data_IF_923211087532
#
_entry.id   IF_923211087532
#
_cell.length_a   1.000
_cell.length_b   1.000
_cell.length_c   1.000
_cell.angle_alpha   90.00
_cell.angle_beta   90.00
_cell.angle_gamma   90.00
#
_symmetry.space_group_name_H-M   'P 1'
#
loop_
_entity.id
_entity.type
_entity.pdbx_description
1 polymer ?
#
# COMPACT_ATOMS: atom_id res chain seq x y z
N UNK A 1 71.06 -23.00 4.26
CA UNK A 1 70.74 -22.76 3.03
C UNK A 1 70.19 -24.66 2.97
N UNK A 2 68.43 -24.26 3.39
CA UNK A 2 67.55 -25.82 2.57
C UNK A 2 66.69 -25.35 2.14
N UNK A 3 66.63 -25.36 0.85
CA UNK A 3 65.53 -25.54 0.02
C UNK A 3 64.54 -26.51 0.40
N UNK A 4 63.14 -25.65 0.64
CA UNK A 4 62.16 -26.60 0.99
C UNK A 4 61.51 -27.05 -0.21
N UNK A 5 61.53 -28.45 -0.99
CA UNK A 5 60.56 -28.90 -2.08
C UNK A 5 59.42 -29.44 -1.56
N UNK A 6 58.26 -28.01 -2.30
CA UNK A 6 57.27 -27.94 -2.70
C UNK A 6 56.60 -29.02 -3.40
N UNK A 7 56.22 -30.35 -2.35
CA UNK A 7 55.24 -31.63 -2.87
C UNK A 7 53.73 -31.25 -3.62
N UNK A 8 53.46 -31.13 -4.49
CA UNK A 8 51.67 -31.16 -5.04
C UNK A 8 51.30 -32.82 -5.38
N UNK A 9 50.15 -32.41 -4.03
CA UNK A 9 49.78 -33.50 -3.63
C UNK A 9 48.30 -33.69 -5.53
N UNK A 10 48.56 -34.94 -6.08
CA UNK A 10 47.89 -35.21 -7.21
C UNK A 10 46.43 -35.06 -6.37
N UNK A 11 45.53 -34.73 -7.49
CA UNK A 11 43.97 -34.83 -7.19
C UNK A 11 43.36 -36.20 -7.22
N UNK A 12 42.33 -36.44 -6.90
CA UNK A 12 42.24 -38.06 -7.10
C UNK A 12 41.10 -37.92 -8.03
N UNK A 13 41.18 -39.21 -9.12
CA UNK A 13 40.02 -39.17 -10.21
C UNK A 13 38.95 -38.98 -10.07
N UNK A 14 38.21 -39.00 -8.71
CA UNK A 14 36.79 -39.02 -8.11
C UNK A 14 36.94 -37.18 -8.19
N UNK A 15 37.54 -36.57 -7.74
CA UNK A 15 37.66 -35.00 -7.71
C UNK A 15 37.44 -34.47 -9.22
N UNK A 16 38.47 -34.81 -9.72
CA UNK A 16 38.31 -34.56 -11.41
C UNK A 16 37.20 -34.78 -11.95
N UNK A 17 36.18 -35.54 -11.80
CA UNK A 17 35.15 -36.17 -12.65
C UNK A 17 33.66 -35.28 -11.52
N UNK A 18 33.67 -35.12 -10.55
CA UNK A 18 33.27 -34.07 -9.65
C UNK A 18 33.17 -32.66 -10.33
N UNK A 19 34.65 -32.08 -10.66
CA UNK A 19 34.68 -30.57 -10.87
C UNK A 19 34.51 -30.23 -12.78
N UNK A 20 34.43 -31.74 -13.60
CA UNK A 20 33.78 -31.00 -14.40
C UNK A 20 32.61 -31.29 -15.25
N UNK A 21 31.74 -32.29 -13.59
CA UNK A 21 30.12 -32.41 -13.92
C UNK A 21 29.80 -31.07 -13.52
N UNK A 22 30.37 -30.45 -12.39
CA UNK A 22 30.02 -28.76 -12.35
C UNK A 22 29.99 -28.13 -13.21
N UNK A 23 31.41 -28.08 -13.98
CA UNK A 23 31.54 -27.25 -15.00
C UNK A 23 30.42 -27.25 -15.87
N UNK A 24 30.11 -28.41 -16.63
CA UNK A 24 28.98 -28.70 -17.55
C UNK A 24 27.66 -28.62 -16.71
N UNK A 25 27.08 -28.57 -15.97
CA UNK A 25 26.18 -27.84 -15.35
C UNK A 25 25.67 -26.27 -15.39
N UNK A 26 27.04 -26.11 -14.80
CA UNK A 26 26.63 -24.48 -15.24
C UNK A 26 26.98 -23.50 -16.30
N UNK A 27 27.51 -24.25 -17.28
CA UNK A 27 27.52 -24.03 -18.83
C UNK A 27 25.94 -24.45 -19.35
N UNK A 28 25.43 -25.26 -19.26
CA UNK A 28 23.65 -25.84 -19.54
C UNK A 28 22.74 -24.95 -18.53
N UNK A 29 23.05 -24.07 -17.84
CA UNK A 29 22.25 -23.59 -16.60
C UNK A 29 22.31 -21.74 -17.88
N UNK A 30 23.34 -21.74 -18.00
CA UNK A 30 23.82 -20.28 -18.92
C UNK A 30 22.64 -20.57 -20.56
N UNK A 31 23.28 -21.37 -20.78
CA UNK A 31 22.63 -21.63 -22.69
C UNK A 31 20.69 -21.69 -22.04
N UNK A 32 20.61 -21.96 -21.46
CA UNK A 32 19.05 -21.80 -21.06
C UNK A 32 18.28 -21.09 -20.85
N UNK A 33 18.57 -20.42 -19.57
CA UNK A 33 18.65 -19.20 -19.31
C UNK A 33 18.93 -17.83 -20.50
N UNK A 34 20.01 -17.93 -21.40
CA UNK A 34 19.98 -16.82 -22.35
C UNK A 34 19.31 -17.43 -23.21
N UNK A 35 19.19 -18.88 -23.67
CA UNK A 35 18.30 -18.77 -24.71
C UNK A 35 16.60 -18.88 -24.00
N UNK A 36 15.99 -18.04 -23.14
CA UNK A 36 14.33 -18.14 -22.73
C UNK A 36 14.49 -16.40 -22.54
N UNK A 37 15.75 -16.27 -22.25
CA UNK A 37 15.94 -14.83 -22.38
C UNK A 37 15.56 -14.10 -23.93
N UNK A 38 16.41 -14.53 -24.83
CA UNK A 38 15.97 -14.25 -26.05
C UNK A 38 14.74 -14.46 -27.01
N UNK A 39 14.85 -15.82 -26.32
CA UNK A 39 12.80 -16.27 -26.72
C UNK A 39 11.44 -15.24 -26.32
N UNK A 40 11.39 -14.54 -25.13
CA UNK A 40 10.90 -13.95 -24.80
C UNK A 40 11.29 -12.25 -24.53
N UNK A 41 12.41 -11.93 -25.81
CA UNK A 41 12.02 -10.22 -26.23
C UNK A 41 11.13 -10.06 -27.15
N UNK A 42 10.11 -9.08 -26.97
CA UNK A 42 9.13 -8.68 -27.77
C UNK A 42 9.65 -7.90 -29.45
N UNK A 43 9.37 -8.65 -30.30
CA UNK A 43 9.61 -8.10 -31.76
C UNK A 43 9.02 -7.18 -31.80
N UNK A 44 10.10 -6.02 -31.73
CA UNK A 44 9.80 -4.18 -32.17
C UNK A 44 9.82 -4.82 -33.63
N UNK A 45 8.67 -4.78 -34.42
CA UNK A 45 8.33 -4.41 -36.07
C UNK A 45 8.89 -2.85 -36.21
N UNK A 46 9.96 -2.26 -36.74
CA UNK A 46 10.14 -1.10 -36.82
C UNK A 46 10.06 -1.16 -38.71
N UNK A 47 8.65 -0.88 -39.01
CA UNK A 47 8.47 -0.81 -40.37
C UNK A 47 8.45 0.70 -41.06
N UNK A 48 9.69 0.93 -42.16
CA UNK A 48 10.17 1.49 -42.95
C UNK A 48 9.74 1.46 -44.10
N UNK A 49 8.39 1.75 -43.95
CA UNK A 49 7.75 2.29 -45.47
C UNK A 49 8.06 3.42 -46.02
N UNK A 50 8.28 3.72 -47.67
CA UNK A 50 8.00 4.95 -48.15
C UNK A 50 7.28 6.08 -47.94
N UNK A 51 7.61 7.31 -47.49
CA UNK A 51 6.74 8.25 -47.25
C UNK A 51 6.37 8.94 -48.14
N UNK A 52 5.27 8.71 -49.00
CA UNK A 52 4.68 9.35 -49.86
C UNK A 52 3.76 10.76 -49.41
N UNK A 53 4.43 11.73 -50.04
CA UNK A 53 4.01 13.32 -49.50
C UNK A 53 2.37 13.54 -50.37
N UNK A 54 1.30 13.63 -49.84
CA UNK A 54 0.00 14.26 -50.16
C UNK A 54 0.05 14.85 -48.78
N UNK A 55 -0.02 16.34 -49.23
CA UNK A 55 -0.63 17.52 -48.29
C UNK A 55 -2.46 17.48 -48.34
N UNK A 56 -3.02 17.10 -47.44
CA UNK A 56 -4.55 17.32 -47.53
C UNK A 56 -4.28 17.36 -45.84
N UNK A 57 -5.14 18.90 -45.44
CA UNK A 57 -5.87 18.73 -43.80
C UNK A 57 -5.11 18.88 -42.58
N UNK A 58 -4.95 19.62 -41.94
CA UNK A 58 -4.79 19.62 -40.51
C UNK A 58 -6.38 19.60 -39.61
N UNK A 59 -6.28 18.14 -39.84
CA UNK A 59 -7.48 18.17 -38.60
C UNK A 59 -6.44 17.51 -37.37
N UNK A 60 -6.49 19.31 -36.53
CA UNK A 60 -6.19 19.34 -35.41
C UNK A 60 -6.72 17.80 -34.18
N UNK A 61 -5.49 16.22 -34.22
CA UNK A 61 -6.40 15.87 -33.45
C UNK A 61 -6.83 16.24 -32.17
N UNK A 62 -8.23 16.24 -31.68
CA UNK A 62 -8.53 16.58 -30.30
C UNK A 62 -8.16 15.85 -29.13
N UNK A 63 -7.60 16.08 -28.19
CA UNK A 63 -6.87 14.95 -27.46
C UNK A 63 -7.66 14.23 -26.86
N UNK A 64 -8.43 13.52 -26.44
CA UNK A 64 -9.80 12.76 -25.75
C UNK A 64 -10.32 13.40 -25.03
N UNK A 65 -11.25 13.78 -24.98
CA UNK A 65 -11.65 14.24 -23.86
C UNK A 65 -11.49 13.64 -22.74
N UNK A 66 -11.02 14.16 -21.10
CA UNK A 66 -11.32 13.50 -20.15
C UNK A 66 -12.03 13.05 -19.92
N UNK A 67 -12.02 12.23 -19.38
CA UNK A 67 -13.66 11.17 -18.72
C UNK A 67 -14.20 11.71 -17.63
N UNK A 68 -15.45 11.49 -17.55
CA UNK A 68 -16.05 12.23 -15.92
C UNK A 68 -16.73 11.71 -15.30
N UNK A 69 -17.50 11.72 -14.73
CA UNK A 69 -18.73 10.72 -13.35
C UNK A 69 -19.88 10.83 -14.70
N UNK A 70 -20.19 11.65 -15.53
CA UNK A 70 -21.18 11.51 -16.01
C UNK A 70 -20.86 10.40 -17.10
N UNK A 71 -19.64 10.37 -17.83
CA UNK A 71 -20.08 9.70 -18.88
C UNK A 71 -19.65 8.36 -18.81
N UNK A 72 -19.68 7.52 -17.69
CA UNK A 72 -19.74 6.11 -17.10
C UNK A 72 -21.08 5.76 -17.26
N UNK A 73 -20.95 4.49 -18.39
CA UNK A 73 -22.19 3.70 -18.27
C UNK A 73 -22.27 3.19 -17.60
N UNK A 74 -24.11 1.86 -17.60
CA UNK A 74 -24.39 1.02 -16.68
C UNK A 74 -24.16 1.60 -15.20
N UNK A 75 -24.53 2.91 -14.58
CA UNK A 75 -24.88 3.04 -13.08
C UNK A 75 -26.00 2.85 -12.96
N UNK A 76 -26.23 1.92 -11.40
CA UNK A 76 -27.28 1.45 -11.26
C UNK A 76 -28.08 2.36 -10.51
N UNK A 77 -29.37 2.72 -10.44
CA UNK A 77 -30.18 3.15 -10.02
C UNK A 77 -30.56 2.82 -8.17
N UNK A 78 -29.93 3.37 -7.26
CA UNK A 78 -30.97 2.95 -5.73
C UNK A 78 -30.14 3.15 -4.93
N UNK A 79 -30.06 3.18 -3.17
CA UNK A 79 -29.20 3.39 -2.42
C UNK A 79 -28.15 2.10 -2.39
N UNK A 80 -26.77 2.30 -2.30
CA UNK A 80 -26.39 1.24 -2.19
C UNK A 80 -24.85 1.08 -0.73
N UNK A 81 -25.27 0.53 0.13
CA UNK A 81 -24.32 0.47 1.47
C UNK A 81 -22.81 0.02 1.01
N UNK A 82 -21.50 0.75 2.04
CA UNK A 82 -20.66 0.48 1.57
C UNK A 82 -19.96 1.06 2.89
N UNK A 83 -18.56 0.82 3.32
CA UNK A 83 -17.89 0.78 4.21
C UNK A 83 -16.71 -0.19 4.20
N UNK A 84 -15.97 -0.04 5.36
CA UNK A 84 -14.50 -0.38 5.55
C UNK A 84 -13.09 0.31 5.24
N UNK A 85 -12.09 0.42 4.90
CA UNK A 85 -10.96 0.97 5.16
C UNK A 85 -10.90 2.48 5.67
N UNK A 86 -10.74 2.63 7.12
CA UNK A 86 -10.84 4.02 7.59
C UNK A 86 -9.69 5.10 6.49
N UNK A 87 -8.61 4.70 6.37
CA UNK A 87 -8.14 5.35 5.07
C UNK A 87 -8.25 5.93 4.01
N UNK A 88 -9.38 5.54 3.75
CA UNK A 88 -10.29 6.28 2.66
C UNK A 88 -11.20 7.53 3.09
N UNK A 89 -11.37 8.15 4.63
CA UNK A 89 -11.91 9.06 4.79
C UNK A 89 -11.99 10.17 3.74
N UNK A 90 -10.59 10.40 3.23
CA UNK A 90 -10.24 11.71 2.80
C UNK A 90 -10.91 11.81 1.38
N UNK A 91 -10.76 10.00 0.89
CA UNK A 91 -11.70 10.20 -0.34
C UNK A 91 -12.69 10.16 -0.52
N UNK A 92 -13.74 9.67 0.20
CA UNK A 92 -14.91 9.64 0.91
C UNK A 92 -15.51 10.90 0.88
N UNK A 93 -14.81 11.82 1.67
CA UNK A 93 -15.47 13.08 1.84
C UNK A 93 -14.87 13.78 0.67
N UNK A 94 -14.59 13.69 -0.08
CA UNK A 94 -14.10 15.11 -1.53
C UNK A 94 -14.99 14.07 -2.54
N UNK A 95 -15.24 12.37 -3.22
CA UNK A 95 -15.41 12.28 -4.04
C UNK A 95 -16.92 11.92 -3.98
N UNK A 96 -17.18 11.27 -2.51
CA UNK A 96 -18.89 10.64 -3.01
C UNK A 96 -19.44 11.66 -3.35
N UNK A 97 -19.61 13.20 -2.62
CA UNK A 97 -20.14 14.02 -3.13
C UNK A 97 -20.13 14.87 -4.38
N UNK A 98 -19.55 14.48 -5.16
CA UNK A 98 -19.14 14.95 -6.03
C UNK A 98 -19.57 13.61 -7.29
N UNK A 99 -19.75 12.85 -6.85
CA UNK A 99 -20.42 11.57 -7.40
C UNK A 99 -22.16 11.36 -7.86
N UNK A 100 -22.40 11.86 -5.95
CA UNK A 100 -24.05 12.20 -6.19
C UNK A 100 -24.60 13.24 -6.42
N UNK A 101 -23.52 14.27 -6.47
CA UNK A 101 -24.22 15.31 -7.56
C UNK A 101 -24.03 14.72 -9.29
N UNK A 102 -23.42 14.60 -9.88
CA UNK A 102 -22.97 14.23 -11.41
C UNK A 102 -23.92 12.77 -11.53
N UNK A 103 -24.01 11.73 -10.34
CA UNK A 103 -24.78 10.52 -10.96
C UNK A 103 -25.84 10.47 -10.02
N UNK A 104 -26.80 11.23 -9.68
CA UNK A 104 -28.01 11.15 -8.45
C UNK A 104 -28.77 10.29 -8.58
N UNK A 105 -28.49 9.45 -9.51
CA UNK A 105 -29.29 7.74 -9.04
C UNK A 105 -28.75 7.08 -8.29
N UNK A 106 -27.41 7.06 -7.95
CA UNK A 106 -26.14 6.30 -7.47
C UNK A 106 -26.41 6.96 -5.81
N UNK A 107 -27.20 6.27 -4.82
CA UNK A 107 -27.32 6.79 -3.69
C UNK A 107 -26.42 6.17 -2.76
N UNK A 108 -25.01 6.48 -2.40
CA UNK A 108 -23.75 6.13 -1.55
C UNK A 108 -23.98 6.06 -0.19
N UNK A 109 -24.16 5.30 0.48
CA UNK A 109 -24.56 4.56 2.38
C UNK A 109 -23.55 4.58 2.81
N UNK A 110 -22.15 5.40 3.43
CA UNK A 110 -21.18 4.51 4.04
C UNK A 110 -21.77 4.27 5.76
N UNK A 111 -21.45 2.70 5.51
CA UNK A 111 -22.08 1.81 7.01
C UNK A 111 -20.62 1.43 8.00
N UNK A 112 -20.33 2.25 9.22
CA UNK A 112 -20.06 1.55 10.44
C UNK A 112 -20.17 -0.01 11.10
N UNK A 113 -19.33 -0.69 11.12
CA UNK A 113 -19.60 -2.07 12.22
C UNK A 113 -20.83 -1.41 13.26
N UNK A 114 -21.06 -2.53 13.43
CA UNK A 114 -22.05 -2.64 14.75
C UNK A 114 -21.23 -2.70 15.57
N UNK A 115 -20.10 -3.83 15.50
CA UNK A 115 -19.48 -4.15 16.50
C UNK A 115 -17.74 -4.32 15.91
N UNK A 116 -17.17 -3.91 17.39
CA UNK A 116 -15.66 -3.22 16.71
C UNK A 116 -15.04 -2.46 15.76
N UNK A 117 -13.97 -2.06 15.89
CA UNK A 117 -13.48 -1.09 14.98
C UNK A 117 -13.43 -0.95 13.63
N UNK A 118 -13.81 0.11 12.91
CA UNK A 118 -14.12 0.55 11.38
C UNK A 118 -12.54 -0.01 10.68
N UNK A 119 -12.80 -0.51 9.42
CA UNK A 119 -11.45 -0.85 8.96
C UNK A 119 -11.10 -1.65 7.46
N UNK A 120 -10.54 -2.01 7.12
CA UNK A 120 -10.59 -3.04 5.98
C UNK A 120 -10.97 -4.78 6.26
N UNK A 121 -10.78 -5.21 7.37
CA UNK A 121 -11.22 -6.39 7.67
C UNK A 121 -12.61 -6.40 8.42
N UNK A 122 -12.90 -5.32 8.89
CA UNK A 122 -14.81 -5.53 9.21
C UNK A 122 -15.57 -5.20 8.25
N UNK A 123 -14.87 -4.37 7.34
CA UNK A 123 -15.73 -4.15 5.67
C UNK A 123 -16.17 -5.35 4.79
N UNK A 124 -14.71 -5.79 4.74
CA UNK A 124 -14.88 -7.36 4.06
C UNK A 124 -15.78 -8.21 4.46
N UNK A 125 -15.78 -8.09 5.63
CA UNK A 125 -16.75 -9.38 6.70
C UNK A 125 -17.87 -8.91 6.58
N UNK A 126 -18.09 -7.63 6.99
CA UNK A 126 -19.39 -6.67 6.42
C UNK A 126 -20.04 -7.48 5.09
N UNK A 127 -19.33 -7.26 3.74
CA UNK A 127 -19.52 -7.02 2.57
C UNK A 127 -20.25 -9.11 2.68
N UNK A 128 -18.61 -9.64 3.25
CA UNK A 128 -19.56 -11.26 3.15
C UNK A 128 -20.92 -11.55 3.58
N UNK A 129 -21.20 -11.06 4.86
CA UNK A 129 -22.39 -11.25 5.55
C UNK A 129 -23.45 -10.28 5.27
N UNK A 130 -22.98 -9.74 3.54
CA UNK A 130 -24.41 -8.91 3.19
C UNK A 130 -25.05 -8.14 3.65
N UNK A 131 -24.16 -7.64 4.68
CA UNK A 131 -24.62 -6.09 5.38
C UNK A 131 -23.61 -4.56 4.36
N UNK A 132 -23.10 -4.93 3.52
CA UNK A 132 -22.52 -4.13 2.54
C UNK A 132 -22.96 -4.41 1.45
N UNK A 133 -23.16 -3.93 0.41
CA UNK A 133 -23.17 -3.99 -1.10
C UNK A 133 -21.92 -4.27 -2.13
N UNK A 134 -20.93 -3.10 -1.21
CA UNK A 134 -19.14 -3.26 -2.07
C UNK A 134 -18.54 -2.74 -0.93
N UNK A 135 -17.24 -3.13 -0.24
CA UNK A 135 -16.08 -2.31 0.70
C UNK A 135 -14.78 -1.95 0.01
N UNK A 136 -14.58 -0.84 0.98
CA UNK A 136 -13.40 -0.43 0.42
C UNK A 136 -12.39 -0.72 1.27
N UNK A 137 -11.18 -1.49 0.82
CA UNK A 137 -10.15 -1.73 1.44
C UNK A 137 -8.77 -0.98 1.09
N UNK A 138 -7.71 -1.23 2.41
CA UNK A 138 -6.53 -0.40 2.04
C UNK A 138 -5.29 -1.60 1.97
N UNK A 139 -5.89 -2.94 1.87
CA UNK A 139 -5.11 -3.83 1.72
C UNK A 139 -5.96 -5.01 0.93
N UNK A 140 -4.96 -5.98 0.08
CA UNK A 140 -5.51 -6.99 -0.51
C UNK A 140 -6.27 -7.86 0.12
N UNK A 141 -7.36 -8.67 -0.73
CA UNK A 141 -7.77 -9.81 -0.27
C UNK A 141 -7.00 -11.18 0.47
N UNK A 142 -7.58 -11.57 2.04
CA UNK A 142 -6.62 -12.86 1.81
C UNK A 142 -7.59 -13.94 1.60
N UNK A 143 -6.46 -14.96 1.32
CA UNK A 143 -6.69 -16.20 0.98
C UNK A 143 -7.88 -16.44 1.38
N UNK A 144 -7.73 -16.46 3.17
CA UNK A 144 -9.27 -16.97 3.76
C UNK A 144 -10.85 -16.03 3.68
N UNK A 145 -10.63 -15.25 3.37
CA UNK A 145 -12.01 -13.81 2.70
C UNK A 145 -12.40 -14.49 1.21
N UNK A 146 -11.08 -15.20 0.65
CA UNK A 146 -11.80 -15.41 -0.92
C UNK A 146 -12.26 -16.62 -0.72
N UNK A 147 -11.77 -17.54 0.48
CA UNK A 147 -12.68 -19.36 1.03
C UNK A 147 -13.92 -18.75 1.25
N UNK A 148 -14.07 -17.76 2.37
CA UNK A 148 -15.19 -17.49 2.67
C UNK A 148 -16.52 -17.26 1.67
N UNK A 149 -15.80 -16.46 0.91
CA UNK A 149 -17.01 -16.30 -0.24
C UNK A 149 -17.28 -17.15 -1.17
N UNK A 150 -16.58 -18.04 -1.52
CA UNK A 150 -16.53 -19.22 -2.06
C UNK A 150 -17.43 -20.28 -1.89
N UNK A 151 -17.38 -20.24 -0.09
CA UNK A 151 -18.33 -21.30 1.09
C UNK A 151 -19.70 -20.72 0.71
N UNK A 152 -19.95 -19.62 0.53
CA UNK A 152 -20.92 -18.62 0.64
C UNK A 152 -21.96 -18.55 -0.73
N UNK A 153 -21.15 -19.25 -2.01
CA UNK A 153 -21.82 -18.96 -2.98
C UNK A 153 -21.66 -18.04 -4.18
N UNK A 154 -20.47 -17.41 -3.58
CA UNK A 154 -20.47 -16.63 -4.77
C UNK A 154 -18.88 -16.03 -4.67
N UNK A 155 -17.89 -15.11 -5.50
CA UNK A 155 -16.75 -15.02 -5.51
C UNK A 155 -16.08 -13.25 -5.29
N UNK A 156 -15.15 -13.28 -4.57
CA UNK A 156 -14.49 -11.66 -4.77
C UNK A 156 -13.72 -11.35 -5.34
N UNK A 157 -14.13 -10.00 -5.84
CA UNK A 157 -13.16 -9.28 -6.35
C UNK A 157 -12.54 -7.84 -5.94
N UNK A 158 -11.18 -7.97 -6.17
CA UNK A 158 -10.31 -6.95 -5.46
C UNK A 158 -10.16 -5.79 -6.68
N UNK A 159 -10.92 -4.21 -6.82
CA UNK A 159 -10.56 -3.51 -7.88
C UNK A 159 -9.12 -2.56 -7.07
N UNK A 160 -8.12 -2.12 -8.15
CA UNK A 160 -7.34 -1.48 -7.53
C UNK A 160 -7.55 0.20 -7.79
N UNK A 161 -7.68 1.25 -7.15
CA UNK A 161 -8.27 2.42 -7.55
C UNK A 161 -7.09 3.73 -7.26
N UNK A 162 -6.11 3.25 -6.00
CA UNK A 162 -5.19 4.32 -6.12
C UNK A 162 -4.10 3.76 -5.07
N UNK A 163 -3.22 4.51 -4.72
CA UNK A 163 -1.90 3.68 -3.66
C UNK A 163 -2.02 5.04 -2.85
N UNK A 164 -1.74 4.66 -0.96
CA UNK A 164 -1.24 5.51 -0.35
C UNK A 164 0.46 5.07 0.39
N UNK A 165 0.84 6.00 1.32
CA UNK A 165 1.93 6.26 1.68
C UNK A 165 1.61 5.81 3.33
N UNK A 166 2.45 5.00 3.72
CA UNK A 166 1.82 4.65 5.30
C UNK A 166 3.23 5.73 6.34
N UNK A 167 2.63 6.45 6.95
CA UNK A 167 3.50 7.07 8.00
C UNK A 167 3.85 6.81 9.03
N UNK A 168 4.79 6.26 10.11
CA UNK A 168 5.28 6.32 10.92
C UNK A 168 4.78 7.61 12.15
N UNK A 169 4.57 8.01 12.93
CA UNK A 169 4.58 8.79 13.73
C UNK A 169 4.81 8.71 15.36
N UNK A 170 5.51 9.33 16.09
CA UNK A 170 5.94 9.42 17.15
C UNK A 170 5.61 10.75 18.37
N UNK A 171 5.77 10.71 19.38
CA UNK A 171 5.62 11.53 20.20
C UNK A 171 6.80 12.93 19.71
N UNK A 172 5.86 13.73 20.52
CA UNK A 172 6.76 14.88 19.52
C UNK A 172 8.10 15.06 19.97
N UNK A 173 8.46 14.91 21.38
CA UNK A 173 9.67 14.87 22.38
C UNK A 173 10.54 13.94 21.89
N UNK A 174 10.18 12.94 21.04
CA UNK A 174 11.03 12.06 20.63
C UNK A 174 12.07 12.51 19.88
N UNK A 175 13.44 12.50 20.30
CA UNK A 175 14.90 12.60 19.25
C UNK A 175 15.03 11.46 18.77
N UNK A 176 14.66 11.25 17.42
CA UNK A 176 15.56 9.52 16.49
C UNK A 176 15.70 10.02 15.65
N UNK A 177 16.93 9.92 14.84
CA UNK A 177 16.67 10.24 12.92
C UNK A 177 15.64 9.50 12.01
N UNK A 178 14.83 8.35 12.46
CA UNK A 178 14.06 7.60 11.55
C UNK A 178 14.13 6.34 11.88
N UNK A 179 13.37 5.17 11.22
CA UNK A 179 13.77 3.83 11.30
C UNK A 179 13.55 3.10 9.82
N UNK A 180 14.75 1.91 10.00
CA UNK A 180 14.61 1.13 8.64
C UNK A 180 13.35 0.26 9.04
N UNK A 181 13.04 -0.23 7.78
CA UNK A 181 11.55 -1.27 7.92
C UNK A 181 11.74 -2.58 8.63
N UNK A 182 12.76 -2.78 8.28
CA UNK A 182 13.25 -4.18 9.44
C UNK A 182 13.32 -4.04 10.76
N UNK A 183 14.08 -2.70 11.18
CA UNK A 183 13.71 -1.44 12.51
C UNK A 183 12.40 -1.67 12.87
N UNK A 184 11.27 -1.34 11.89
CA UNK A 184 9.55 -1.20 12.34
C UNK A 184 9.06 -2.50 12.51
N UNK A 185 9.31 -2.99 11.92
CA UNK A 185 9.02 -4.36 11.78
C UNK A 185 9.22 -5.11 13.29
N UNK A 186 10.76 -5.39 13.82
CA UNK A 186 11.17 -5.75 14.59
C UNK A 186 10.63 -4.94 16.11
N UNK A 187 10.51 -4.01 16.02
CA UNK A 187 9.81 -3.09 16.67
C UNK A 187 8.29 -3.68 17.55
N UNK A 188 7.47 -3.91 16.21
CA UNK A 188 6.11 -4.78 16.79
C UNK A 188 6.10 -6.22 16.48
N UNK A 189 6.99 -6.67 16.36
CA UNK A 189 7.29 -7.92 16.88
C UNK A 189 8.12 -8.31 18.60
N UNK A 190 8.24 -6.87 19.11
CA UNK A 190 8.38 -7.10 20.59
C UNK A 190 10.31 -7.19 20.70
N UNK A 191 11.12 -7.27 19.53
CA UNK A 191 12.67 -7.61 19.65
C UNK A 191 13.26 -6.54 19.46
N UNK A 192 12.82 -5.29 19.02
CA UNK A 192 13.22 -3.71 20.05
C UNK A 192 12.47 -3.36 20.34
N UNK A 193 12.62 -3.21 21.81
CA UNK A 193 12.03 -2.87 22.75
C UNK A 193 12.54 -1.25 23.41
N UNK A 194 13.84 -0.60 23.03
CA UNK A 194 14.04 0.40 23.22
C UNK A 194 14.48 1.88 22.19
N UNK A 195 14.24 2.83 22.17
CA UNK A 195 14.34 3.67 21.32
C UNK A 195 15.86 3.90 21.58
N UNK A 196 17.13 3.34 22.36
CA UNK A 196 17.96 3.68 22.45
C UNK A 196 19.00 2.20 21.28
N UNK A 197 18.12 1.18 21.05
CA UNK A 197 19.10 0.30 19.94
C UNK A 197 18.27 1.18 18.40
N UNK A 198 17.77 1.85 18.57
CA UNK A 198 17.89 2.66 17.35
C UNK A 198 18.17 4.33 17.20
N UNK A 199 19.55 4.50 17.92
CA UNK A 199 19.59 5.56 18.20
C UNK A 199 18.68 6.67 18.50
N UNK A 200 17.89 6.50 19.31
CA UNK A 200 17.25 7.41 20.28
C UNK A 200 17.97 7.28 22.21
N UNK A 201 16.82 7.99 22.52
CA UNK A 201 17.24 8.02 23.97
C UNK A 201 17.28 6.74 24.66
N UNK A 202 17.45 6.73 25.83
CA UNK A 202 17.18 5.44 27.02
C UNK A 202 16.10 5.72 26.84
N UNK A 203 14.92 4.96 26.50
CA UNK A 203 13.49 4.90 26.85
C UNK A 203 12.67 4.07 26.10
N UNK A 204 11.61 3.17 26.74
CA UNK A 204 10.83 2.40 26.43
C UNK A 204 10.06 2.34 25.46
N UNK A 205 9.79 1.79 24.03
CA UNK A 205 8.74 1.95 23.19
C UNK A 205 7.29 1.30 23.58
N UNK A 206 6.67 2.45 23.37
CA UNK A 206 5.18 1.71 23.27
C UNK A 206 4.74 1.67 21.80
N UNK A 207 4.01 0.55 21.56
CA UNK A 207 3.42 0.22 20.02
C UNK A 207 2.13 0.43 20.22
N UNK A 208 1.48 1.39 19.54
CA UNK A 208 0.05 1.25 19.45
C UNK A 208 -0.45 0.92 18.00
N UNK A 209 -1.46 -0.05 17.64
CA UNK A 209 -1.91 -0.57 16.81
C UNK A 209 -3.63 -0.54 16.57
N UNK A 210 -3.82 -0.84 15.17
CA UNK A 210 -5.42 -1.27 15.55
C UNK A 210 -5.84 -2.80 15.93
N UNK A 211 -6.20 -3.34 16.25
CA UNK A 211 -6.98 -4.79 15.98
C UNK A 211 -6.91 -5.41 15.00
N UNK A 212 -6.30 -6.63 14.93
CA UNK A 212 -5.66 -7.39 13.10
C UNK A 212 -6.68 -7.97 12.49
N UNK A 213 -7.74 -8.31 13.60
CA UNK A 213 -9.02 -8.44 12.37
C UNK A 213 -9.79 -7.75 11.88
N UNK A 214 -9.64 -5.91 12.55
CA UNK A 214 -10.61 -5.13 11.69
C UNK A 214 -8.98 -3.99 11.44
N UNK A 215 -7.81 -4.61 11.31
CA UNK A 215 -6.95 -3.37 10.20
C UNK A 215 -6.94 -3.10 9.27
N UNK A 216 -6.50 -2.01 9.11
CA UNK A 216 -6.11 -1.75 7.49
C UNK A 216 -4.58 -2.04 7.06
N UNK A 217 -3.62 -2.90 8.24
CA UNK A 217 -2.15 -3.64 8.08
C UNK A 217 -1.82 -3.26 7.33
N UNK A 218 -0.80 -2.75 6.71
CA UNK A 218 -0.18 -3.10 5.32
C UNK A 218 1.21 -3.87 5.72
N UNK A 219 1.99 -3.96 6.73
CA UNK A 219 3.66 -3.69 7.44
C UNK A 219 3.68 -5.15 7.95
N UNK A 220 2.75 -6.37 7.37
CA UNK A 220 2.52 -7.75 7.53
C UNK A 220 1.82 -8.59 6.77
N UNK A 221 1.42 -8.04 5.79
CA UNK A 221 0.39 -8.22 4.81
C UNK A 221 1.46 -9.16 3.76
N UNK A 222 2.25 -8.69 3.52
CA UNK A 222 3.34 -9.91 2.92
C UNK A 222 3.42 -11.15 3.28
N UNK A 223 3.87 -11.43 5.03
CA UNK A 223 4.43 -12.96 5.58
C UNK A 223 3.28 -12.51 6.54
N UNK A 224 2.53 -14.04 6.32
CA UNK A 224 1.33 -14.33 7.58
C UNK A 224 2.06 -14.92 8.48
N UNK A 225 3.23 -15.23 8.56
CA UNK A 225 3.54 -15.36 9.99
C UNK A 225 4.11 -14.14 10.87
N UNK A 226 4.71 -13.30 10.47
CA UNK A 226 4.35 -12.00 11.23
C UNK A 226 3.60 -11.60 11.76
N UNK A 227 2.41 -11.13 10.78
CA UNK A 227 0.87 -11.38 11.26
C UNK A 227 0.54 -11.82 12.52
N UNK A 228 1.18 -13.08 12.46
CA UNK A 228 0.61 -14.04 13.97
C UNK A 228 1.25 -13.67 14.88
N UNK A 229 2.80 -13.24 14.47
CA UNK A 229 3.66 -13.23 15.84
C UNK A 229 3.42 -11.37 16.14
N UNK A 230 3.05 -10.87 15.56
CA UNK A 230 2.78 -9.37 15.61
C UNK A 230 1.31 -9.39 17.13
N UNK A 231 0.37 -10.05 16.74
CA UNK A 231 -0.37 -10.47 17.66
C UNK A 231 0.14 -10.92 19.28
N UNK A 232 1.25 -11.64 19.47
CA UNK A 232 1.46 -11.93 20.59
C UNK A 232 2.76 -10.56 21.34
N UNK A 233 2.82 -9.65 20.90
CA UNK A 233 3.85 -8.63 21.09
C UNK A 233 3.23 -8.36 22.72
N UNK A 234 3.81 -8.40 23.59
CA UNK A 234 3.41 -7.11 25.27
C UNK A 234 3.12 -6.24 25.23
N UNK A 235 3.82 -5.81 24.38
CA UNK A 235 4.40 -4.20 24.09
C UNK A 235 3.46 -3.51 23.30
N UNK A 236 2.16 -4.25 22.82
CA UNK A 236 1.62 -3.49 21.68
C UNK A 236 -0.07 -3.33 22.38
N UNK A 237 -0.17 -1.75 22.21
CA UNK A 237 -1.96 -1.30 22.86
C UNK A 237 -2.59 -1.48 21.61
N UNK A 238 -3.92 -2.35 21.68
CA UNK A 238 -5.05 -1.95 20.54
C UNK A 238 -5.54 -0.86 21.14
N UNK A 239 -5.82 -0.14 19.93
CA UNK A 239 -6.86 1.34 19.75
C UNK A 239 -7.78 1.23 19.07
N UNK A 240 -8.99 1.71 19.16
CA UNK A 240 -9.94 1.85 18.45
C UNK A 240 -10.12 2.60 17.05
N UNK A 241 -9.29 3.84 17.46
CA UNK A 241 -9.48 4.44 15.64
C UNK A 241 -7.91 5.46 15.84
N UNK A 242 -7.39 5.53 14.24
CA UNK A 242 -6.70 6.81 14.48
C UNK A 242 -6.28 8.03 15.46
N UNK A 243 -7.33 8.59 15.39
CA UNK A 243 -7.40 9.20 16.59
C UNK A 243 -7.45 9.11 18.06
N UNK A 244 -8.06 8.02 18.58
CA UNK A 244 -8.06 7.48 19.47
C UNK A 244 -5.91 7.47 19.47
N UNK A 245 -5.47 6.50 18.82
CA UNK A 245 -3.86 6.43 18.54
C UNK A 245 -2.96 7.71 18.66
N UNK A 246 -3.56 8.60 17.94
CA UNK A 246 -2.36 9.82 18.00
C UNK A 246 -2.75 10.89 19.15
N UNK A 247 -3.82 10.52 19.92
CA UNK A 247 -3.86 11.13 21.23
C UNK A 247 -3.03 10.41 22.38
N UNK A 248 -3.20 9.04 22.24
CA UNK A 248 -1.88 8.25 23.02
C UNK A 248 -0.75 8.29 22.45
N UNK A 249 -0.19 7.93 21.80
CA UNK A 249 0.91 8.57 20.89
C UNK A 249 1.40 9.81 21.32
N UNK A 250 0.94 11.30 21.58
CA UNK A 250 0.62 12.37 22.03
C UNK A 250 1.43 12.65 23.43
N UNK A 251 0.78 11.19 23.99
CA UNK A 251 0.74 11.63 25.82
C UNK A 251 1.83 10.35 26.13
N UNK A 252 2.37 9.81 25.35
CA UNK A 252 3.61 8.66 25.99
C UNK A 252 4.73 8.83 24.85
N UNK A 253 5.65 9.57 25.81
CA UNK A 253 6.99 9.56 25.15
C UNK A 253 7.75 8.86 24.09
N UNK A 254 7.78 7.68 24.74
CA UNK A 254 8.41 6.34 23.99
C UNK A 254 7.29 5.78 22.86
N UNK A 255 5.92 6.82 22.78
CA UNK A 255 4.83 6.03 21.85
C UNK A 255 5.09 6.08 20.21
N UNK A 256 4.53 5.42 19.72
CA UNK A 256 4.88 4.67 18.33
C UNK A 256 3.34 4.49 17.47
N UNK A 257 3.07 4.65 16.11
CA UNK A 257 2.06 4.28 15.55
C UNK A 257 2.23 4.34 14.29
N UNK A 258 1.60 3.69 13.51
CA UNK A 258 1.53 3.67 11.96
C UNK A 258 0.26 3.49 11.26
N UNK A 259 -0.02 4.60 9.98
CA UNK A 259 -1.24 4.25 9.69
C UNK A 259 -0.85 5.07 7.98
N UNK A 260 -2.19 5.49 7.21
CA UNK A 260 -2.34 6.29 6.05
C UNK A 260 -1.79 7.96 6.06
N UNK A 261 -0.69 7.70 5.45
CA UNK A 261 -0.29 9.22 5.16
C UNK A 261 -1.22 10.85 5.41
N UNK A 262 -2.41 10.16 4.70
CA UNK A 262 -3.48 11.61 4.71
C UNK A 262 -4.16 11.79 6.03
N UNK A 263 -4.05 10.47 6.73
CA UNK A 263 -4.58 11.00 8.34
C UNK A 263 -3.91 11.51 9.51
N UNK A 264 -2.28 11.69 8.79
CA UNK A 264 -1.21 11.99 9.84
C UNK A 264 -0.44 12.96 9.68
N UNK A 265 -0.04 12.88 8.22
CA UNK A 265 1.24 13.93 7.92
C UNK A 265 0.50 15.54 8.14
N UNK A 266 -0.97 15.93 7.99
CA UNK A 266 -1.02 17.26 8.55
C UNK A 266 -1.80 17.28 9.97
N UNK A 267 -1.21 16.61 10.72
CA UNK A 267 -1.11 16.26 12.26
C UNK A 267 -0.25 17.54 12.96
N UNK A 268 -0.55 17.63 14.16
CA UNK A 268 0.68 18.68 14.52
C UNK A 268 0.38 18.33 16.14
N UNK A 269 0.21 17.41 16.50
CA UNK A 269 0.20 16.42 17.97
C UNK A 269 1.34 15.65 18.24
N UNK A 270 2.29 15.21 16.84
CA UNK A 270 2.42 14.08 16.41
C UNK A 270 4.03 14.63 15.77
N UNK A 271 4.99 13.89 16.08
CA UNK A 271 5.96 13.68 15.22
C UNK A 271 6.30 12.84 13.91
N UNK A 272 6.23 13.15 12.67
CA UNK A 272 6.36 11.97 11.52
C UNK A 272 7.65 11.69 11.71
N UNK A 273 8.29 10.03 11.17
CA UNK A 273 9.30 9.59 11.27
C UNK A 273 9.58 9.78 10.17
N UNK A 274 11.08 10.03 9.24
CA UNK A 274 11.41 9.06 8.20
C UNK A 274 11.90 7.72 8.49
N UNK A 275 11.14 7.24 6.95
CA UNK A 275 11.72 5.60 6.40
C UNK A 275 12.68 5.27 5.77
N UNK A 276 13.43 4.28 5.88
CA UNK A 276 14.24 3.99 4.80
C UNK A 276 14.16 2.11 4.58
N UNK A 277 14.74 1.83 3.79
CA UNK A 277 15.40 0.73 3.16
C UNK A 277 16.96 0.37 4.38
N UNK A 278 17.70 1.32 4.66
CA UNK A 278 18.46 1.83 5.09
C UNK A 278 19.13 2.32 5.96
N UNK A 279 19.84 2.60 7.44
CA UNK A 279 20.04 3.77 8.15
C UNK A 279 20.40 5.15 7.12
N UNK A 280 21.18 5.13 6.28
CA UNK A 280 21.53 5.66 5.56
C UNK A 280 21.21 6.43 4.66
N UNK A 281 19.83 6.06 4.29
CA UNK A 281 18.74 6.41 3.13
C UNK A 281 17.56 6.46 3.78
N UNK A 282 17.06 7.36 4.82
CA UNK A 282 15.90 7.50 5.37
C UNK A 282 14.92 8.89 4.62
N UNK A 283 14.06 8.30 3.72
CA UNK A 283 13.11 9.27 3.49
C UNK A 283 11.80 9.91 4.15
N UNK A 284 11.85 10.90 3.82
CA UNK A 284 10.50 11.63 4.16
C UNK A 284 9.13 11.71 3.67
N UNK A 285 8.09 11.12 4.47
CA UNK A 285 7.22 11.35 3.83
C UNK A 285 5.76 12.57 3.59
N UNK A 286 6.90 13.49 3.91
CA UNK A 286 6.17 14.72 4.43
C UNK A 286 7.31 16.10 3.33
N UNK A 287 6.58 16.65 2.76
CA UNK A 287 7.27 17.96 2.16
C UNK A 287 8.45 18.62 3.11
N UNK A 288 9.74 18.41 2.90
CA UNK A 288 10.71 19.41 4.40
C UNK A 288 10.52 20.85 3.64
N UNK A 289 10.77 21.54 4.99
CA UNK A 289 11.16 21.10 6.64
C UNK A 289 10.07 20.79 6.90
N UNK A 290 10.10 19.62 7.89
CA UNK A 290 8.92 19.87 9.22
C UNK A 290 8.69 20.93 9.58
N UNK A 291 7.23 21.09 9.67
CA UNK A 291 6.71 22.71 10.24
C UNK A 291 6.86 22.06 11.88
N UNK A 292 7.28 23.32 12.36
CA UNK A 292 7.42 23.53 13.75
C UNK A 292 6.32 23.47 14.47
N UNK A 293 6.00 22.65 16.05
CA UNK A 293 4.70 22.67 16.02
C UNK A 293 4.51 23.87 16.64
N UNK A 294 4.89 24.86 16.89
CA UNK A 294 4.42 26.50 17.29
C UNK A 294 4.40 27.03 16.35
N UNK A 295 4.58 26.23 14.99
CA UNK A 295 3.69 27.59 13.67
C UNK A 295 2.21 26.16 13.21
N UNK A 296 2.18 25.20 13.94
CA UNK A 296 0.73 24.17 13.80
C UNK A 296 -0.31 25.50 14.67
N UNK A 297 -1.64 24.80 14.27
CA UNK A 297 -2.31 24.42 12.78
C UNK A 297 -1.93 25.40 11.64
N UNK A 298 -1.88 26.63 11.88
CA UNK A 298 -2.03 27.06 10.73
C UNK A 298 -1.15 27.32 9.46
N UNK A 299 0.12 26.37 10.03
CA UNK A 299 0.43 25.69 8.90
C UNK A 299 0.68 24.02 9.01
N UNK A 300 0.70 23.12 8.18
CA UNK A 300 0.61 21.99 8.33
C UNK A 300 1.63 21.43 7.48
N UNK A 301 1.92 19.95 7.67
CA UNK A 301 2.67 19.76 6.75
C UNK A 301 1.91 18.83 5.89
N UNK A 302 2.53 18.70 4.35
CA UNK A 302 1.90 18.28 3.02
C UNK A 302 2.82 16.82 2.81
N UNK A 303 2.13 15.72 2.40
CA UNK A 303 2.40 14.69 1.57
C UNK A 303 3.33 15.13 0.68
N UNK A 304 4.28 13.86 0.95
CA UNK A 304 5.23 14.05 -0.32
C UNK A 304 5.22 13.09 -1.38
N UNK A 305 4.65 13.39 -2.37
CA UNK A 305 3.62 12.51 -2.98
C UNK A 305 5.22 11.95 -3.84
N UNK A 306 5.63 12.68 -4.48
CA UNK A 306 6.88 12.13 -5.18
C UNK A 306 7.69 10.71 -4.59
N UNK A 307 8.17 10.69 -3.40
CA UNK A 307 8.90 9.81 -2.95
C UNK A 307 7.93 8.52 -2.87
N UNK A 308 6.84 8.75 -3.12
CA UNK A 308 5.80 7.37 -3.19
C UNK A 308 5.97 6.91 -4.71
N UNK A 309 6.17 7.64 -6.03
CA UNK A 309 5.96 7.87 -7.11
C UNK A 309 6.95 7.04 -7.87
N UNK A 310 8.02 7.74 -7.14
CA UNK A 310 9.44 7.30 -7.75
C UNK A 310 9.81 6.11 -7.38
N UNK A 311 9.26 5.53 -5.98
CA UNK A 311 9.63 4.08 -5.37
C UNK A 311 10.42 4.51 -4.40
N UNK A 312 10.95 5.65 -4.09
CA UNK A 312 12.32 5.65 -2.97
C UNK A 312 11.95 5.57 -1.11
N UNK A 313 9.97 5.61 -1.19
CA UNK A 313 9.56 5.58 0.35
C UNK A 313 8.98 4.13 0.05
N UNK A 314 9.57 3.55 1.60
CA UNK A 314 9.86 1.87 1.00
C UNK A 314 8.15 1.65 1.95
N UNK A 315 7.52 2.28 2.52
CA UNK A 315 5.90 1.78 2.41
C UNK A 315 4.75 2.23 1.91
N UNK A 316 4.22 1.24 1.49
CA UNK A 316 2.89 1.87 0.70
C UNK A 316 1.63 0.95 1.00
N UNK A 317 0.81 1.40 0.82
CA UNK A 317 -0.63 0.61 0.89
C UNK A 317 -1.46 0.74 -0.64
N UNK A 318 -2.13 -0.26 -1.39
CA UNK A 318 -2.93 -0.25 -2.44
C UNK A 318 -4.28 -0.15 -1.74
N UNK A 319 -5.00 0.67 -2.85
CA UNK A 319 -6.36 1.28 -1.93
C UNK A 319 -7.66 0.30 -3.11
N UNK A 320 -8.34 -0.51 -2.55
CA UNK A 320 -9.15 -1.43 -3.61
C UNK A 320 -11.03 -1.45 -3.35
N UNK A 321 -11.09 -1.13 -4.19
CA UNK A 321 -12.75 -1.81 -3.98
C UNK A 321 -12.91 -3.01 -4.74
N UNK A 322 -13.56 -3.55 -3.14
CA UNK A 322 -14.01 -5.06 -3.02
C UNK A 322 -15.08 -5.14 -3.59
N UNK A 323 -15.40 -6.04 -4.93
CA UNK A 323 -16.53 -6.21 -5.24
C UNK A 323 -17.22 -7.72 -5.00
N UNK A 324 -18.49 -7.96 -4.96
CA UNK A 324 -18.92 -8.95 -4.57
C UNK A 324 -19.61 -9.70 -6.08
N UNK A 325 -19.10 -10.66 -7.00
CA UNK A 325 -18.98 -11.16 -7.99
C UNK A 325 -20.56 -12.49 -7.47
N UNK A 326 -21.66 -11.91 -7.71
CA UNK A 326 -22.84 -12.96 -8.07
C UNK A 326 -24.00 -12.22 -9.04
N UNK A 327 -23.80 -11.79 -10.09
CA UNK A 327 -24.77 -11.06 -10.35
C UNK A 327 -25.83 -10.11 -10.30
N UNK A 328 -25.89 -9.86 -8.88
CA UNK A 328 -26.61 -9.06 -8.49
C UNK A 328 -26.51 -7.45 -8.38
N UNK A 329 -27.33 -6.96 -7.43
CA UNK A 329 -27.32 -5.24 -7.85
C UNK A 329 -25.78 -4.99 -7.21
N UNK A 330 -25.69 -4.91 -6.62
CA UNK A 330 -24.33 -4.93 -5.47
C UNK A 330 -23.24 -4.49 -6.04
N UNK A 331 -22.71 -6.18 -7.07
CA UNK A 331 -22.40 -6.01 -8.28
C UNK A 331 -22.01 -5.50 -8.98
N UNK A 332 -23.28 -4.79 -9.55
CA UNK A 332 -22.98 -3.79 -10.61
C UNK A 332 -22.86 -2.43 -9.82
N UNK A 333 -23.28 -1.78 -8.55
CA UNK A 333 -22.79 -0.42 -7.95
C UNK A 333 -21.20 -0.62 -7.34
N UNK A 334 -20.80 -2.05 -7.03
CA UNK A 334 -19.21 -2.22 -6.84
C UNK A 334 -18.42 -1.51 -7.68
N UNK A 335 -18.75 -2.38 -9.25
CA UNK A 335 -18.45 -1.93 -10.68
C UNK A 335 -18.30 -0.72 -10.63
N UNK A 336 -19.97 -0.44 -11.02
CA UNK A 336 -19.72 1.41 -11.13
C UNK A 336 -19.17 2.35 -10.15
N UNK A 337 -18.94 2.51 -9.10
CA UNK A 337 -18.32 3.27 -7.95
C UNK A 337 -17.27 2.90 -8.23
N UNK A 338 -16.36 1.65 -8.64
CA UNK A 338 -15.06 1.28 -9.43
C UNK A 338 -14.99 2.41 -10.61
N UNK A 339 -15.50 2.01 -11.64
CA UNK A 339 -15.86 2.92 -12.69
C UNK A 339 -15.43 4.79 -12.78
N UNK A 340 -16.09 4.80 -11.71
CA UNK A 340 -16.61 6.35 -11.30
C UNK A 340 -14.79 6.79 -10.56
N UNK A 341 -14.57 6.12 -9.93
CA UNK A 341 -13.16 6.32 -9.45
C UNK A 341 -11.65 6.29 -10.25
N UNK A 342 -12.02 5.71 -11.09
CA UNK A 342 -11.26 5.58 -12.43
C UNK A 342 -10.92 6.62 -13.45
N UNK A 343 -12.30 7.29 -13.63
CA UNK A 343 -12.33 8.19 -14.71
C UNK A 343 -11.00 8.82 -13.98
N UNK A 344 -10.90 10.12 -14.90
CA UNK A 344 -10.10 11.55 -14.98
C UNK A 344 -10.30 12.14 -13.40
N UNK A 345 -11.42 12.41 -14.12
CA UNK A 345 -11.86 13.32 -12.50
C UNK A 345 -12.05 12.70 -11.40
N UNK A 346 -12.44 11.29 -10.98
CA UNK A 346 -12.06 9.99 -10.11
C UNK A 346 -10.51 10.42 -9.42
N UNK A 347 -9.80 10.07 -10.59
CA UNK A 347 -8.41 9.94 -10.19
C UNK A 347 -7.85 11.36 -9.85
N UNK A 348 -8.18 12.43 -10.21
CA UNK A 348 -7.77 13.87 -9.55
C UNK A 348 -7.99 13.80 -8.63
N UNK A 349 -9.74 13.35 -7.84
CA UNK A 349 -10.24 13.45 -6.40
C UNK A 349 -9.68 12.78 -6.16
N UNK A 350 -8.91 11.52 -6.13
CA UNK A 350 -7.87 10.84 -5.41
C UNK A 350 -6.32 11.84 -5.00
N UNK A 351 -6.04 12.37 -6.37
CA UNK A 351 -4.76 13.05 -5.92
C UNK A 351 -5.07 13.96 -5.17
N UNK A 352 -6.53 14.78 -5.05
CA UNK A 352 -6.52 15.98 -4.41
C UNK A 352 -6.81 15.24 -2.96
N UNK A 353 -7.15 14.00 -3.00
CA UNK A 353 -6.97 13.70 -1.02
C UNK A 353 -5.79 13.14 -0.39
N UNK A 354 -4.71 13.24 -1.20
CA UNK A 354 -3.43 13.45 -0.80
C UNK A 354 -3.08 11.45 -1.01
N UNK A 355 -3.68 11.12 -2.03
CA UNK A 355 -3.21 9.52 -2.48
C UNK A 355 -2.69 9.67 -4.05
N UNK A 356 -1.72 8.62 -4.21
CA UNK A 356 -1.41 8.45 -5.70
C UNK A 356 -2.43 7.72 -6.91
N UNK A 357 -2.89 8.83 -7.66
CA UNK A 357 -3.69 8.19 -8.95
C UNK A 357 -3.04 6.52 -9.70
N UNK A 358 -4.10 6.12 -9.80
CA UNK A 358 -3.49 4.56 -10.94
C UNK A 358 -3.49 5.17 -12.20
N UNK A 359 -3.55 5.65 -12.44
CA UNK A 359 -3.41 6.68 -13.87
C UNK A 359 -2.58 8.12 -13.97
#
# INVERSE_FOLDING_TARGET
>A
MKQGSKRSVPLSKDAVQMIRGLIIGELLTIVIIGGLWLWLRPRLWIDNGPVSSSSQGADTASAPAASTFKTVSDVPIGTFKYGGSTAWAPIRQLVDSQIQNNRPELQLRYVDPAKGSPGSGSGIRMLLNGELDFAESSRPLTAEEYNMARHRGFTLEQRQVGVDGIAVVVNQTLKVPGLTIDQLQQIYLGQITNWRQVGGPDLPITTFSQQPENADTVLFSANPLLTKQTLNSTNTQYVYSTTEALRRVSKTPGGLYYTSASAVVPQCTVKLLPLGFTPTQLVSLYREPLVPPNQCPPKRNQINTEVIKNGSYPIISKLFVIIKRNKGREQQAGEAYTRLLLTDQGQKAIEQSGFIPVR
#
